data_IF_698192208652
#
_entry.id   IF_698192208652
#
_cell.length_a   1.000
_cell.length_b   1.000
_cell.length_c   1.000
_cell.angle_alpha   90.00
_cell.angle_beta   90.00
_cell.angle_gamma   90.00
#
_symmetry.space_group_name_H-M   'P 1'
#
loop_
_entity.id
_entity.type
_entity.pdbx_description
1 polymer ?
#
# COMPACT_ATOMS: atom_id res chain seq x y z
N UNK A 1 -19.85 -1.84 9.31
CA UNK A 1 -18.57 -2.04 8.20
C UNK A 1 -17.27 -2.11 9.78
N UNK A 2 -16.55 -3.04 10.19
CA UNK A 2 -15.76 -3.03 11.09
C UNK A 2 -14.61 -1.89 10.63
N UNK A 3 -14.40 -1.43 11.81
CA UNK A 3 -13.56 0.05 11.62
C UNK A 3 -12.06 -0.24 10.54
N UNK A 4 -11.79 -1.37 11.08
CA UNK A 4 -10.30 -1.87 10.43
C UNK A 4 -10.59 -1.82 9.08
N UNK A 5 -12.00 -2.77 8.49
CA UNK A 5 -12.21 -2.21 6.91
C UNK A 5 -12.25 -0.89 6.17
N UNK A 6 -12.81 0.21 6.69
CA UNK A 6 -12.79 1.22 6.48
C UNK A 6 -11.48 1.69 6.53
N UNK A 7 -10.98 1.36 7.60
CA UNK A 7 -9.07 2.19 7.02
C UNK A 7 -8.69 1.61 6.17
N UNK A 8 -8.37 0.21 6.10
CA UNK A 8 -7.66 -0.62 4.78
C UNK A 8 -7.61 0.14 3.55
N UNK A 9 -8.91 0.13 3.21
CA UNK A 9 -9.83 1.11 2.14
C UNK A 9 -9.44 2.57 1.51
N UNK A 10 -9.46 3.49 3.47
CA UNK A 10 -8.78 4.60 3.04
C UNK A 10 -7.52 4.77 2.51
N UNK A 11 -6.66 3.87 3.51
CA UNK A 11 -5.28 3.70 2.98
C UNK A 11 -4.99 3.19 1.69
N UNK A 12 -5.89 2.29 0.70
CA UNK A 12 -5.07 2.17 -0.25
C UNK A 12 -6.01 3.01 -1.78
N UNK A 13 -7.60 3.44 -1.67
CA UNK A 13 -7.92 4.97 -1.99
C UNK A 13 -6.91 6.28 -1.93
N UNK A 14 -6.37 6.53 -1.01
CA UNK A 14 -5.55 7.28 -0.92
C UNK A 14 -3.72 7.16 -1.94
N UNK A 15 -3.58 5.84 -1.41
CA UNK A 15 -2.27 5.25 -2.14
C UNK A 15 -2.79 5.15 -3.78
N UNK A 16 -3.70 4.92 -4.16
CA UNK A 16 -4.17 4.86 -5.79
C UNK A 16 -4.12 6.11 -5.69
N UNK A 17 -4.43 7.04 -5.02
CA UNK A 17 -4.89 8.89 -5.62
C UNK A 17 -3.13 8.71 -6.14
N UNK A 18 -2.52 8.79 -5.07
CA UNK A 18 -0.86 9.74 -5.37
C UNK A 18 -0.22 8.84 -6.44
N UNK A 19 -0.57 7.42 -6.90
CA UNK A 19 0.15 6.76 -8.09
C UNK A 19 -0.20 7.35 -9.18
N UNK A 20 -1.48 7.75 -9.13
CA UNK A 20 -2.47 8.51 -10.24
C UNK A 20 -1.89 9.86 -10.49
N UNK A 21 -1.85 10.71 -9.14
CA UNK A 21 -0.91 11.94 -9.23
C UNK A 21 0.45 12.08 -10.04
N UNK A 22 1.39 10.82 -9.39
CA UNK A 22 2.84 10.66 -9.71
C UNK A 22 3.03 10.92 -11.74
N UNK A 23 1.76 9.92 -11.99
CA UNK A 23 1.62 9.44 -13.47
C UNK A 23 1.10 10.54 -14.30
N UNK A 24 0.15 11.20 -13.35
CA UNK A 24 -0.60 12.30 -14.32
C UNK A 24 0.69 13.78 -14.55
N UNK A 25 1.41 13.97 -13.28
CA UNK A 25 2.34 14.96 -13.23
C UNK A 25 3.42 14.69 -13.58
N UNK A 26 4.04 13.55 -14.81
CA UNK A 26 5.19 13.09 -15.04
C UNK A 26 6.17 14.39 -15.95
N UNK A 27 7.20 14.90 -15.90
CA UNK A 27 7.45 16.01 -16.66
C UNK A 27 7.67 15.55 -18.12
N UNK A 28 8.23 16.34 -18.99
CA UNK A 28 8.15 16.24 -20.50
C UNK A 28 9.55 15.64 -20.57
N UNK A 29 10.03 15.14 -21.46
CA UNK A 29 11.18 14.07 -21.40
C UNK A 29 12.49 15.50 -21.70
N UNK A 30 12.17 16.41 -22.00
CA UNK A 30 13.26 17.45 -22.69
C UNK A 30 13.87 18.23 -21.56
N UNK A 31 12.89 18.13 -20.20
CA UNK A 31 13.34 19.10 -18.66
C UNK A 31 14.22 18.50 -18.48
N UNK A 32 15.68 17.71 -18.60
CA UNK A 32 16.15 16.77 -17.62
C UNK A 32 16.33 17.32 -15.82
N UNK A 33 16.45 18.45 -15.20
CA UNK A 33 16.26 19.16 -14.17
C UNK A 33 15.13 18.51 -13.27
N UNK A 34 13.90 18.91 -14.18
CA UNK A 34 12.57 18.96 -13.51
C UNK A 34 12.61 17.42 -13.51
N UNK A 35 12.91 16.63 -14.70
CA UNK A 35 12.66 15.24 -14.72
C UNK A 35 13.50 14.38 -13.23
N UNK A 36 14.73 15.09 -13.08
CA UNK A 36 15.62 14.36 -12.03
C UNK A 36 14.86 14.60 -10.56
N UNK A 37 14.37 16.18 -10.58
CA UNK A 37 13.76 16.35 -9.03
C UNK A 37 12.04 15.42 -9.24
N UNK A 38 11.75 15.00 -10.27
CA UNK A 38 10.55 14.55 -10.31
C UNK A 38 10.53 12.91 -10.05
N UNK A 39 11.88 12.07 -10.67
CA UNK A 39 12.25 10.84 -10.01
C UNK A 39 12.49 10.68 -8.54
N UNK A 40 13.65 11.48 -8.24
CA UNK A 40 14.17 11.42 -6.58
C UNK A 40 12.28 11.48 -6.17
N UNK A 41 11.54 12.61 -6.04
CA UNK A 41 10.37 13.02 -5.53
C UNK A 41 9.11 11.41 -5.27
N UNK A 42 9.61 10.96 -6.70
CA UNK A 42 8.26 9.68 -6.93
C UNK A 42 9.07 8.56 -5.91
N UNK A 43 10.40 8.21 -6.27
CA UNK A 43 11.40 7.48 -5.02
C UNK A 43 10.85 6.93 -3.42
N UNK A 44 10.93 8.23 -3.00
CA UNK A 44 10.47 8.58 -1.92
C UNK A 44 8.77 8.29 -1.75
N UNK A 45 7.91 8.74 -2.55
CA UNK A 45 6.75 8.63 -2.57
C UNK A 45 6.57 6.83 -2.47
N UNK A 46 7.15 6.05 -3.47
CA UNK A 46 7.14 4.65 -3.70
C UNK A 46 7.42 3.82 -2.66
N UNK A 47 8.04 4.44 -1.13
CA UNK A 47 8.92 4.13 0.15
C UNK A 47 7.56 4.11 0.65
N UNK A 48 6.10 5.18 0.79
CA UNK A 48 5.78 4.95 1.25
C UNK A 48 4.12 4.11 0.67
N UNK A 49 3.95 4.26 -0.36
CA UNK A 49 2.96 3.31 -0.76
C UNK A 49 3.33 1.91 -0.86
N UNK A 50 4.11 1.37 -0.41
CA UNK A 50 5.12 0.08 0.00
C UNK A 50 4.28 -0.13 1.24
N UNK A 51 5.24 0.82 2.38
CA UNK A 51 4.50 0.50 3.31
C UNK A 51 2.79 0.46 3.83
N UNK A 52 2.11 1.73 2.95
CA UNK A 52 0.78 1.23 3.45
C UNK A 52 0.21 0.31 2.87
N UNK A 53 0.60 -0.64 1.68
CA UNK A 53 0.51 -1.52 0.96
C UNK A 53 0.56 -2.54 2.18
N UNK A 54 1.94 -2.53 3.10
CA UNK A 54 2.23 -3.40 3.93
C UNK A 54 1.64 -3.36 4.88
N UNK A 55 0.94 -2.19 5.05
CA UNK A 55 -0.04 -2.18 6.46
C UNK A 55 -0.51 -2.67 6.24
N UNK A 56 -1.74 -2.56 5.05
CA UNK A 56 -3.40 -3.40 4.62
C UNK A 56 -2.65 -4.51 4.87
N UNK A 57 -1.80 -5.16 4.20
CA UNK A 57 -2.07 -6.74 3.46
C UNK A 57 -1.68 -7.80 5.26
N UNK A 58 -0.86 -6.97 5.99
CA UNK A 58 -0.51 -7.52 7.38
C UNK A 58 -2.05 -7.79 8.45
N UNK A 59 -2.92 -6.31 8.13
CA UNK A 59 -4.01 -6.35 8.76
C UNK A 59 -5.22 -7.23 8.14
N UNK A 60 -4.79 -7.57 6.90
CA UNK A 60 -5.96 -8.86 6.01
C UNK A 60 -5.44 -10.01 6.66
N UNK A 61 -4.08 -10.09 7.23
CA UNK A 61 -3.19 -11.96 6.83
C UNK A 61 -4.08 -12.26 8.70
N UNK A 62 -4.07 -11.06 9.32
CA UNK A 62 -4.92 -11.16 10.68
C UNK A 62 -6.21 -11.38 10.81
N UNK A 63 -6.40 -11.08 9.74
CA UNK A 63 -8.31 -11.93 9.76
C UNK A 63 -8.42 -13.27 9.22
N UNK A 64 -7.06 -13.78 8.46
CA UNK A 64 -7.23 -15.48 8.03
C UNK A 64 -7.12 -16.10 9.08
N UNK A 65 -8.45 -16.36 9.25
CA UNK A 65 -8.41 -17.88 10.36
C UNK A 65 -7.24 -19.10 9.96
N UNK A 66 -6.14 -19.52 11.63
CA UNK A 66 -5.75 -20.06 11.15
C UNK A 66 -5.60 -21.10 11.03
N UNK A 67 -5.20 -21.69 9.76
CA UNK A 67 -5.22 -22.53 9.09
C UNK A 67 -4.41 -23.84 9.69
N UNK A 68 -4.58 -23.86 10.84
CA UNK A 68 -4.74 -25.59 11.47
C UNK A 68 -5.46 -25.81 12.38
N UNK A 69 -7.12 -26.56 12.74
CA UNK A 69 -7.46 -26.89 13.64
C UNK A 69 -7.27 -28.61 12.83
N UNK A 70 -5.91 -29.11 12.77
CA UNK A 70 -5.69 -30.09 12.59
C UNK A 70 -5.88 -31.21 13.82
N UNK A 71 -6.60 -31.85 14.04
CA UNK A 71 -6.93 -32.62 15.20
C UNK A 71 -6.14 -33.30 16.34
N UNK A 72 -4.53 -32.53 16.14
CA UNK A 72 -3.98 -32.90 17.03
C UNK A 72 -3.79 -31.95 18.26
N UNK A 73 -4.49 -30.62 18.12
CA UNK A 73 -4.04 -29.51 19.10
C UNK A 73 -6.07 -28.99 19.62
N UNK A 74 -6.66 -29.93 19.66
CA UNK A 74 -7.92 -30.31 20.61
C UNK A 74 -7.49 -29.64 22.05
N UNK A 75 -7.71 -28.82 23.43
CA UNK A 75 -7.59 -28.47 24.48
C UNK A 75 -8.49 -30.14 25.06
N UNK A 76 -7.63 -30.82 25.86
CA UNK A 76 -8.37 -31.96 26.50
C UNK A 76 -9.46 -31.78 27.49
#
# INVERSE_FOLDING_TARGET
MSRDFKKEIDLLDETYTDIVEAIMNKPEVEDYERSRIYFENVVAHMNNWIENIKEVKNSLEKREPVKDLTADNRPA
#
